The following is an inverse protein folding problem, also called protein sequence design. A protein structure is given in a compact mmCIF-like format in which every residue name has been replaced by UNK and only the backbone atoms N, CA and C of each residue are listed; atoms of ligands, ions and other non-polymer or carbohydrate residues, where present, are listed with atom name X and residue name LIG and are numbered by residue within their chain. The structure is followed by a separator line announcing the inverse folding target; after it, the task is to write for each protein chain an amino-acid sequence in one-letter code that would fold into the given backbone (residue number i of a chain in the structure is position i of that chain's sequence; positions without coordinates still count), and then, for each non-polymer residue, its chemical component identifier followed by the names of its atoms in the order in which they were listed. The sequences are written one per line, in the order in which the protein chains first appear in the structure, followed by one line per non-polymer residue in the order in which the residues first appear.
data_IF_734364086046
#
_entry.id   IF_734364086046
#
_cell.length_a   1.000
_cell.length_b   1.000
_cell.length_c   1.000
_cell.angle_alpha   90.00
_cell.angle_beta   90.00
_cell.angle_gamma   90.00
#
_symmetry.space_group_name_H-M   'P 1'
#
loop_
_entity.id
_entity.type
_entity.pdbx_description
1 polymer ?
#
# COMPACT_ATOMS: atom_id res chain seq x y z
N UNK A 1 59.84 -38.26 -66.93
CA UNK A 1 58.92 -37.90 -66.58
C UNK A 1 59.04 -37.46 -65.05
N UNK A 2 60.22 -36.76 -64.48
CA UNK A 2 59.64 -35.24 -64.11
C UNK A 2 58.20 -34.76 -63.38
N UNK A 3 58.06 -34.75 -61.82
CA UNK A 3 58.99 -34.00 -61.20
C UNK A 3 58.98 -33.72 -59.74
N UNK A 4 59.70 -34.07 -58.48
CA UNK A 4 60.24 -33.61 -57.28
C UNK A 4 59.13 -32.32 -56.93
N UNK A 5 59.59 -32.82 -55.29
CA UNK A 5 59.14 -32.61 -53.59
C UNK A 5 59.65 -30.99 -53.63
N UNK A 6 58.74 -30.50 -52.96
CA UNK A 6 59.45 -28.96 -51.79
C UNK A 6 58.27 -27.92 -52.17
N UNK A 7 58.37 -26.95 -50.85
CA UNK A 7 58.63 -26.83 -50.12
C UNK A 7 57.02 -26.51 -48.76
N UNK A 8 56.65 -26.88 -47.73
CA UNK A 8 57.61 -26.02 -46.80
C UNK A 8 56.87 -25.14 -46.09
N UNK A 9 55.99 -25.25 -44.24
CA UNK A 9 55.58 -24.37 -43.66
C UNK A 9 54.42 -23.78 -43.81
N UNK A 10 53.28 -23.53 -43.38
CA UNK A 10 53.01 -23.43 -41.57
C UNK A 10 52.18 -24.26 -40.32
N UNK A 11 53.00 -23.69 -39.23
CA UNK A 11 52.19 -23.86 -38.21
C UNK A 11 50.91 -23.14 -37.40
N UNK A 12 49.79 -24.10 -36.98
CA UNK A 12 49.15 -23.20 -35.80
C UNK A 12 47.60 -24.06 -35.31
N UNK A 13 47.98 -24.79 -34.41
CA UNK A 13 47.70 -25.35 -33.40
C UNK A 13 46.25 -25.77 -33.46
N UNK A 14 46.24 -26.53 -32.20
CA UNK A 14 44.96 -27.79 -31.95
C UNK A 14 44.09 -26.82 -31.18
N UNK A 15 42.68 -26.79 -31.10
CA UNK A 15 41.86 -26.52 -29.98
C UNK A 15 40.69 -27.11 -30.40
N UNK A 16 40.52 -28.27 -29.68
CA UNK A 16 38.90 -28.50 -29.06
C UNK A 16 38.02 -27.73 -28.13
N UNK A 17 37.02 -27.51 -28.64
CA UNK A 17 36.24 -26.60 -28.51
C UNK A 17 34.36 -27.38 -28.20
N UNK A 18 33.96 -28.06 -26.31
CA UNK A 18 33.03 -28.19 -26.42
C UNK A 18 31.56 -27.93 -26.87
N UNK A 19 30.30 -28.24 -26.81
CA UNK A 19 29.50 -28.24 -27.53
C UNK A 19 28.78 -27.27 -26.94
N UNK A 20 28.18 -26.50 -28.05
CA UNK A 20 27.20 -25.47 -27.25
C UNK A 20 25.09 -25.81 -27.49
N UNK A 21 25.11 -25.81 -26.47
CA UNK A 21 23.16 -25.58 -26.28
C UNK A 21 22.87 -24.85 -27.20
N UNK A 22 22.01 -25.31 -28.68
CA UNK A 22 21.12 -24.02 -29.36
C UNK A 22 20.16 -23.58 -27.92
N UNK A 23 20.35 -22.30 -27.78
CA UNK A 23 19.21 -21.52 -26.84
C UNK A 23 18.18 -21.28 -27.89
N UNK A 24 17.18 -21.11 -27.20
CA UNK A 24 15.61 -21.02 -27.97
C UNK A 24 15.95 -19.63 -28.98
N UNK A 25 15.70 -19.29 -30.23
CA UNK A 25 15.31 -18.14 -31.04
C UNK A 25 14.71 -17.43 -31.19
N UNK A 26 14.70 -16.34 -30.32
CA UNK A 26 13.83 -15.46 -29.47
C UNK A 26 13.52 -14.09 -30.66
N UNK A 27 12.20 -14.27 -31.18
CA UNK A 27 12.27 -13.25 -32.47
C UNK A 27 12.22 -12.10 -31.57
N UNK A 28 12.89 -10.89 -32.03
CA UNK A 28 12.71 -9.32 -31.45
C UNK A 28 11.99 -8.65 -31.42
N UNK A 29 11.04 -8.38 -30.03
CA UNK A 29 9.59 -7.72 -30.51
C UNK A 29 10.00 -6.23 -31.03
N UNK A 30 8.37 -5.21 -31.72
CA UNK A 30 8.06 -4.53 -32.01
C UNK A 30 9.09 -3.42 -31.21
N UNK A 31 9.15 -2.52 -31.73
CA UNK A 31 10.18 -1.21 -31.06
C UNK A 31 9.16 -0.40 -30.10
N UNK A 32 8.11 -0.25 -30.32
CA UNK A 32 6.92 0.02 -29.38
C UNK A 32 6.31 -0.82 -28.13
N UNK A 33 6.56 -1.90 -28.39
CA UNK A 33 6.51 -2.91 -27.13
C UNK A 33 7.08 -2.91 -25.95
N UNK A 34 6.82 -2.45 -25.01
CA UNK A 34 7.45 -3.13 -23.90
C UNK A 34 6.92 -3.95 -23.25
N UNK A 35 8.25 -5.15 -23.27
CA UNK A 35 7.86 -6.66 -22.45
C UNK A 35 7.48 -6.03 -20.81
N UNK A 36 6.29 -6.48 -20.12
CA UNK A 36 6.27 -7.01 -19.28
C UNK A 36 6.61 -7.92 -18.60
N UNK A 37 8.04 -8.90 -17.91
CA UNK A 37 7.88 -10.22 -17.73
C UNK A 37 7.90 -10.24 -16.07
N UNK A 38 6.44 -11.24 -15.96
CA UNK A 38 5.82 -11.62 -14.67
C UNK A 38 5.67 -9.83 -14.02
N UNK A 39 4.70 -10.46 -12.76
CA UNK A 39 4.42 -9.15 -11.82
C UNK A 39 6.01 -8.98 -11.32
N UNK A 40 6.71 -8.26 -11.68
CA UNK A 40 7.90 -7.65 -11.22
C UNK A 40 8.03 -7.46 -9.69
N UNK A 41 9.00 -7.22 -9.22
CA UNK A 41 9.34 -7.20 -8.03
C UNK A 41 8.98 -5.70 -7.17
N UNK A 42 8.87 -4.83 -8.54
CA UNK A 42 8.29 -3.27 -8.46
C UNK A 42 7.02 -3.42 -8.60
N UNK A 43 6.35 -4.42 -9.32
CA UNK A 43 4.57 -4.77 -9.44
C UNK A 43 4.13 -4.68 -7.67
N UNK A 44 4.97 -5.80 -7.22
CA UNK A 44 3.92 -6.23 -6.15
C UNK A 44 4.77 -5.37 -4.81
N UNK A 45 5.64 -4.52 -5.02
CA UNK A 45 5.56 -3.48 -4.06
C UNK A 45 4.78 -2.42 -4.55
N UNK A 46 4.67 -2.05 -5.38
CA UNK A 46 3.29 -0.62 -5.82
C UNK A 46 1.96 -1.68 -5.64
N UNK A 47 1.42 -2.73 -5.20
CA UNK A 47 0.31 -3.33 -4.99
C UNK A 47 0.20 -3.29 -3.44
N UNK A 48 1.46 -3.70 -2.47
CA UNK A 48 1.04 -3.64 -1.01
C UNK A 48 1.65 -1.77 -1.02
N UNK A 49 1.99 -1.07 -1.34
CA UNK A 49 2.07 0.44 -1.26
C UNK A 49 0.35 0.76 -1.23
N UNK A 50 -0.06 0.43 -2.44
CA UNK A 50 -1.31 0.99 -2.62
C UNK A 50 -2.53 0.47 -1.42
N UNK A 51 -2.42 -0.77 -0.73
CA UNK A 51 -3.04 -1.57 -0.08
C UNK A 51 -3.03 -0.43 1.16
N UNK A 52 -1.36 -0.53 1.46
CA UNK A 52 -1.20 0.24 2.88
C UNK A 52 -1.71 1.45 3.04
N UNK A 53 -1.90 2.39 1.70
CA UNK A 53 -2.26 3.54 1.27
C UNK A 53 -3.56 3.86 1.64
N UNK A 54 -4.24 2.81 0.84
CA UNK A 54 -6.04 3.40 0.94
C UNK A 54 -5.98 2.68 2.46
N UNK A 55 -5.97 1.81 3.01
CA UNK A 55 -6.55 0.87 4.54
C UNK A 55 -6.79 2.00 5.68
N UNK A 56 -8.08 2.64 6.30
CA UNK A 56 -8.49 3.07 7.30
C UNK A 56 -7.62 2.77 8.75
N UNK A 57 -7.02 1.24 8.88
CA UNK A 57 -6.74 0.60 9.61
C UNK A 57 -5.24 -0.12 9.63
N UNK A 58 -4.50 -0.46 10.65
CA UNK A 58 -3.56 -1.37 9.86
C UNK A 58 -4.04 -2.35 9.65
N UNK A 59 -3.22 -3.18 8.36
CA UNK A 59 -2.77 -4.42 7.61
C UNK A 59 -2.09 -5.15 8.31
N UNK A 60 -2.52 -6.96 8.45
CA UNK A 60 -1.57 -7.57 8.94
C UNK A 60 -1.11 -8.28 7.74
N UNK A 61 0.08 -8.96 7.75
CA UNK A 61 1.22 -9.58 6.81
C UNK A 61 0.41 -10.71 5.96
N UNK A 62 -0.83 -11.90 6.70
CA UNK A 62 -1.62 -12.60 5.94
C UNK A 62 -2.12 -11.95 5.00
N UNK A 63 -3.07 -11.00 5.20
CA UNK A 63 -4.06 -10.30 3.92
C UNK A 63 -3.53 -9.52 3.10
N UNK A 64 -2.28 -9.09 3.23
CA UNK A 64 -1.13 -8.25 2.24
C UNK A 64 -0.69 -9.87 1.59
N UNK A 65 -0.60 -10.48 2.15
CA UNK A 65 0.04 -11.67 1.50
C UNK A 65 -0.85 -12.55 0.45
N UNK A 66 -2.61 -12.49 0.42
CA UNK A 66 -3.52 -12.77 0.06
C UNK A 66 -3.80 -12.22 -1.30
N UNK A 67 -3.32 -10.86 -1.74
CA UNK A 67 -2.82 -9.93 -2.82
C UNK A 67 -1.70 -10.50 -3.56
N UNK A 68 -0.45 -11.32 -3.25
CA UNK A 68 0.47 -11.49 -4.11
C UNK A 68 0.52 -12.96 -4.15
N UNK A 69 1.37 -13.48 -5.58
CA UNK A 69 1.53 -14.88 -6.06
C UNK A 69 2.26 -15.67 -5.12
N UNK A 70 1.26 -16.63 -5.34
CA UNK A 70 1.78 -17.93 -4.10
C UNK A 70 3.43 -18.28 -4.16
N UNK A 71 3.97 -18.37 -2.85
CA UNK A 71 5.35 -18.36 -2.25
C UNK A 71 6.31 -17.16 -2.61
N UNK A 72 5.68 -15.79 -2.88
CA UNK A 72 6.49 -14.56 -2.72
C UNK A 72 6.49 -14.42 -0.77
N UNK A 73 7.75 -13.85 -0.55
CA UNK A 73 8.24 -13.39 0.90
C UNK A 73 7.43 -11.93 1.05
N UNK A 74 6.27 -11.64 1.74
CA UNK A 74 5.91 -10.71 2.30
C UNK A 74 6.53 -9.84 3.16
N UNK A 75 7.26 -10.28 3.89
CA UNK A 75 8.53 -9.72 5.00
C UNK A 75 9.71 -9.27 4.20
N UNK A 76 10.14 -9.55 2.97
CA UNK A 76 11.08 -9.00 2.33
C UNK A 76 10.51 -7.82 0.96
N UNK A 77 8.92 -8.14 1.07
CA UNK A 77 8.68 -6.75 0.28
C UNK A 77 8.77 -5.78 1.06
N UNK A 78 7.89 -6.07 2.41
CA UNK A 78 7.55 -4.91 3.80
C UNK A 78 9.00 -4.06 4.35
N UNK A 79 10.04 -5.05 4.36
CA UNK A 79 11.35 -4.43 4.60
C UNK A 79 12.12 -3.44 3.68
N UNK A 80 11.55 -3.75 2.08
CA UNK A 80 12.32 -3.13 1.34
C UNK A 80 10.98 -1.85 1.27
N UNK A 81 9.85 -2.14 1.21
CA UNK A 81 9.29 -0.65 1.25
C UNK A 81 9.26 -0.14 2.81
N UNK A 82 9.49 -0.47 3.57
CA UNK A 82 10.04 0.04 5.07
C UNK A 82 11.44 1.13 4.38
N UNK A 83 12.68 0.42 3.67
CA UNK A 83 13.78 1.04 3.37
C UNK A 83 13.46 2.33 2.91
N UNK A 84 12.61 1.88 1.64
CA UNK A 84 12.45 2.93 0.60
C UNK A 84 11.92 4.11 0.91
N UNK A 85 10.48 4.05 2.01
CA UNK A 85 10.13 5.20 2.65
C UNK A 85 10.82 5.77 4.67
N UNK A 86 12.22 5.17 4.38
CA UNK A 86 12.53 5.85 5.37
C UNK A 86 13.10 7.08 5.54
N UNK A 87 13.36 7.78 4.11
CA UNK A 87 13.85 8.84 4.42
C UNK A 87 12.81 9.84 4.13
N UNK A 88 11.38 9.48 3.46
CA UNK A 88 10.19 10.50 3.38
C UNK A 88 9.33 10.79 4.09
N UNK A 89 8.55 11.92 4.18
CA UNK A 89 7.68 12.52 5.11
C UNK A 89 6.40 11.51 5.52
N UNK A 90 6.17 10.50 5.08
CA UNK A 90 5.85 9.12 5.75
C UNK A 90 6.33 7.63 5.46
N UNK A 91 6.34 7.50 6.79
CA UNK A 91 7.03 6.07 6.80
C UNK A 91 5.70 4.78 7.30
N UNK A 92 6.81 3.53 6.65
CA UNK A 92 5.99 2.62 7.02
C UNK A 92 6.34 1.97 8.68
N UNK A 93 5.25 1.38 9.46
CA UNK A 93 5.86 1.54 10.94
C UNK A 93 5.26 0.25 10.62
N UNK A 94 5.58 -0.69 12.18
CA UNK A 94 5.07 -1.73 12.71
C UNK A 94 3.45 -1.21 13.72
N UNK A 95 2.52 -1.41 13.96
CA UNK A 95 2.17 -0.98 14.79
C UNK A 95 1.37 -2.24 15.56
N UNK A 96 1.59 -2.47 16.91
CA UNK A 96 0.37 -3.77 17.23
C UNK A 96 0.71 -5.22 16.39
N UNK A 97 2.05 -5.48 15.87
CA UNK A 97 2.30 -6.52 14.92
C UNK A 97 2.01 -6.48 13.28
N UNK A 98 1.14 -5.18 13.29
CA UNK A 98 0.41 -4.89 11.81
C UNK A 98 1.47 -3.76 11.34
N UNK A 99 0.60 -3.31 9.68
CA UNK A 99 1.68 -2.41 8.98
C UNK A 99 0.40 -1.41 8.59
N UNK A 100 1.33 0.04 8.68
CA UNK A 100 0.48 1.20 8.12
C UNK A 100 1.49 2.00 8.05
N UNK A 101 1.01 3.07 6.82
CA UNK A 101 1.67 4.33 6.89
C UNK A 101 1.83 5.27 7.87
N UNK A 102 2.45 6.01 8.15
CA UNK A 102 2.33 7.35 9.04
C UNK A 102 3.24 8.37 8.89
N UNK A 103 2.95 9.49 9.17
CA UNK A 103 3.72 10.69 8.88
C UNK A 103 4.88 10.41 10.21
N UNK A 104 6.17 10.84 9.45
CA UNK A 104 7.29 11.03 9.74
C UNK A 104 7.14 11.85 10.89
N UNK A 105 8.23 11.12 11.84
CA UNK A 105 8.04 11.28 13.45
C UNK A 105 8.51 13.15 13.67
N UNK A 106 9.78 13.15 12.86
CA UNK A 106 10.39 14.91 12.41
C UNK A 106 9.26 15.69 12.42
N UNK A 107 8.20 15.06 11.74
CA UNK A 107 7.14 16.20 10.98
C UNK A 107 6.18 16.30 12.15
N UNK A 108 5.88 15.45 12.75
CA UNK A 108 4.73 15.14 13.68
C UNK A 108 4.73 17.08 14.31
N UNK A 109 5.28 18.09 14.59
CA UNK A 109 5.10 19.31 14.99
C UNK A 109 4.52 19.91 14.14
N UNK A 110 4.23 20.07 12.50
CA UNK A 110 3.44 20.46 11.83
C UNK A 110 2.23 19.69 11.90
N UNK A 111 2.01 18.92 12.26
CA UNK A 111 0.34 17.91 12.53
C UNK A 111 -0.22 18.05 13.08
N UNK A 112 0.21 18.41 14.31
CA UNK A 112 -0.48 18.57 15.34
C UNK A 112 -1.77 19.79 14.74
N UNK A 113 -1.49 20.47 14.82
CA UNK A 113 -2.48 21.61 14.19
C UNK A 113 -3.95 21.45 13.44
N UNK A 114 -4.01 19.94 13.07
CA UNK A 114 -5.11 19.76 12.42
C UNK A 114 -5.74 18.29 12.96
N UNK A 115 -5.74 18.19 13.97
CA UNK A 115 -6.50 17.41 14.93
C UNK A 115 -7.97 18.06 15.25
N UNK A 116 -8.68 18.22 14.16
CA UNK A 116 -10.16 18.57 13.96
C UNK A 116 -10.76 18.12 15.41
N UNK A 117 -10.84 18.76 16.86
CA UNK A 117 -11.21 19.04 18.14
C UNK A 117 -12.52 18.51 17.90
N UNK A 118 -12.80 16.86 18.00
CA UNK A 118 -14.01 16.58 17.97
C UNK A 118 -14.72 16.79 19.22
N UNK A 119 -15.44 17.20 18.78
CA UNK A 119 -16.47 18.38 19.76
C UNK A 119 -17.46 17.54 20.26
N UNK A 120 -16.91 16.95 21.23
CA UNK A 120 -17.62 15.76 22.22
C UNK A 120 -19.33 16.16 22.42
N UNK A 121 -19.93 15.55 22.15
CA UNK A 121 -21.46 15.89 22.20
C UNK A 121 -21.62 15.88 23.47
N UNK A 122 -22.17 16.92 23.89
CA UNK A 122 -22.60 17.51 25.64
C UNK A 122 -23.28 16.47 26.06
N UNK A 123 -23.53 15.96 27.36
CA UNK A 123 -24.34 14.89 28.06
C UNK A 123 -25.93 15.26 27.59
N UNK A 124 -26.17 16.61 27.36
CA UNK A 124 -27.63 17.01 26.84
C UNK A 124 -28.01 16.66 25.59
N UNK A 125 -27.11 16.84 25.00
CA UNK A 125 -26.84 16.79 23.59
C UNK A 125 -27.32 15.18 23.13
N UNK A 126 -26.19 14.16 23.84
CA UNK A 126 -26.42 12.38 23.86
C UNK A 126 -27.62 12.07 24.41
N UNK A 127 -28.29 12.85 24.91
CA UNK A 127 -29.55 12.38 25.84
C UNK A 127 -30.50 12.34 25.13
N UNK A 128 -30.94 13.74 24.28
CA UNK A 128 -31.60 13.77 22.96
C UNK A 128 -31.82 13.49 21.80
N UNK A 129 -30.70 12.80 21.50
CA UNK A 129 -30.27 11.55 20.36
C UNK A 129 -30.62 10.33 20.80
N UNK A 130 -30.51 10.34 22.13
CA UNK A 130 -30.73 8.77 22.66
C UNK A 130 -32.08 8.64 22.60
N UNK A 131 -33.52 10.12 22.99
CA UNK A 131 -34.61 9.95 22.75
C UNK A 131 -34.90 9.84 21.30
N UNK A 132 -34.36 10.34 20.45
CA UNK A 132 -34.63 10.64 18.95
C UNK A 132 -34.20 8.95 18.53
N UNK A 133 -33.06 8.92 18.44
CA UNK A 133 -33.25 7.43 18.43
C UNK A 133 -34.05 6.20 18.22
N UNK A 134 -34.55 6.36 19.58
CA UNK A 134 -35.77 5.27 19.91
C UNK A 134 -36.90 5.69 20.20
N UNK A 135 -37.37 6.98 19.77
CA UNK A 135 -38.73 7.62 19.42
C UNK A 135 -39.15 7.54 18.44
N UNK A 136 -38.48 7.53 17.29
CA UNK A 136 -38.34 8.14 16.05
C UNK A 136 -39.79 7.25 15.40
N UNK A 137 -40.84 8.24 14.73
CA UNK A 137 -40.63 9.17 14.63
C UNK A 137 -41.39 10.35 15.94
N UNK A 138 -40.51 11.50 16.06
CA UNK A 138 -40.50 11.94 17.38
C UNK A 138 -40.63 13.77 17.12
N UNK A 139 -41.34 14.31 17.42
CA UNK A 139 -41.11 15.87 17.68
C UNK A 139 -40.45 16.49 18.65
N UNK A 140 -40.16 18.14 18.98
CA UNK A 140 -39.38 18.64 19.79
C UNK A 140 -39.99 18.85 20.65
N UNK A 141 -41.50 19.08 20.57
CA UNK A 141 -42.71 19.26 22.13
C UNK A 141 -42.52 18.01 22.72
N UNK A 142 -42.34 16.15 22.13
CA UNK A 142 -42.34 15.60 22.89
C UNK A 142 -41.01 15.09 23.19
N UNK A 143 -39.84 15.50 22.76
CA UNK A 143 -38.56 15.27 23.32
C UNK A 143 -38.44 16.14 24.58
N UNK A 144 -38.98 17.55 24.89
CA UNK A 144 -39.10 18.12 26.19
C UNK A 144 -39.76 17.74 26.71
N UNK A 145 -41.08 16.93 26.48
CA UNK A 145 -41.83 16.10 27.47
C UNK A 145 -41.02 15.36 28.30
N UNK A 146 -40.26 14.11 27.59
CA UNK A 146 -39.56 13.01 28.15
C UNK A 146 -38.46 13.86 28.56
N UNK A 147 -37.86 14.87 28.20
CA UNK A 147 -36.82 15.15 28.95
C UNK A 147 -36.97 16.00 30.52
N UNK A 148 -38.31 16.51 30.62
CA UNK A 148 -38.32 17.64 31.75
C UNK A 148 -37.94 18.59 31.86
N UNK A 149 -36.97 19.33 30.55
CA UNK A 149 -36.22 20.43 30.70
C UNK A 149 -36.46 21.01 29.08
N UNK A 150 -36.85 22.06 28.89
CA UNK A 150 -36.63 22.83 27.54
C UNK A 150 -35.23 22.85 27.01
N UNK A 151 -35.20 22.23 25.76
CA UNK A 151 -34.57 21.68 24.63
C UNK A 151 -33.47 23.10 24.36
N UNK A 152 -32.38 23.45 24.11
CA UNK A 152 -31.49 24.41 24.20
C UNK A 152 -31.11 24.50 22.76
N UNK A 153 -31.47 25.43 21.81
CA UNK A 153 -31.87 26.18 20.81
C UNK A 153 -30.57 25.24 20.07
N UNK A 154 -29.40 25.52 20.13
CA UNK A 154 -28.75 24.72 20.05
C UNK A 154 -27.91 23.19 19.97
N UNK A 155 -28.70 22.67 20.67
CA UNK A 155 -28.56 21.13 20.76
C UNK A 155 -29.39 20.19 19.86
N UNK A 156 -30.29 20.60 19.23
CA UNK A 156 -30.92 20.27 18.05
C UNK A 156 -29.55 20.64 16.88
N UNK A 157 -29.70 21.88 16.62
CA UNK A 157 -28.78 22.54 15.86
C UNK A 157 -27.35 21.58 15.69
N UNK A 158 -26.82 21.23 16.68
CA UNK A 158 -25.82 20.19 16.88
C UNK A 158 -26.07 19.28 16.18
N UNK A 159 -27.12 18.48 16.28
CA UNK A 159 -27.24 17.25 16.03
C UNK A 159 -27.83 17.27 14.42
N UNK A 160 -28.27 18.38 13.92
CA UNK A 160 -28.61 18.72 12.32
C UNK A 160 -27.51 18.83 11.53
N UNK A 161 -26.26 19.71 12.46
CA UNK A 161 -25.24 20.22 11.46
C UNK A 161 -24.83 18.63 11.23
N UNK A 162 -24.99 17.95 9.90
CA UNK A 162 -24.03 17.40 9.15
C UNK A 162 -23.71 17.64 8.09
#
# INVERSE_FOLDING_TARGET
MSGTNKDKLDSGQAGAAKGEAIAPVQLPLPENVMRLPSAGRREMLRVIEALLFAASEPLDEALLAEHLPEGEDIRVLLDELQAFYAGRGINLVRVAGRWAFRTAEDLAFLLERHAVEERKLSRAALETLAIIAYHQPVTRAEIEEIRGVTTSKGTLDVLLET
#
